data_IF_422232305699
#
_entry.id   IF_422232305699
#
_cell.length_a   1.000
_cell.length_b   1.000
_cell.length_c   1.000
_cell.angle_alpha   90.00
_cell.angle_beta   90.00
_cell.angle_gamma   90.00
#
_symmetry.space_group_name_H-M   'P 1'
#
loop_
_entity.id
_entity.type
_entity.pdbx_description
1 polymer ?
#
# COMPACT_ATOMS: atom_id res chain seq x y z
N UNK A 1 -24.08 -6.19 19.44
CA UNK A 1 -22.97 -5.13 19.07
C UNK A 1 -22.65 -4.53 19.58
N UNK A 2 -22.65 -3.91 20.61
CA UNK A 2 -22.26 -3.25 21.98
C UNK A 2 -21.22 -3.80 22.65
N UNK A 3 -21.53 -4.97 22.79
CA UNK A 3 -21.13 -5.90 23.47
C UNK A 3 -19.74 -6.88 23.19
N UNK A 4 -19.37 -6.72 22.39
CA UNK A 4 -17.84 -7.41 21.85
C UNK A 4 -17.12 -5.87 22.00
N UNK A 5 -17.31 -4.84 21.77
CA UNK A 5 -16.76 -3.30 22.32
C UNK A 5 -16.49 -2.70 22.79
N UNK A 6 -17.24 -3.09 24.11
CA UNK A 6 -17.35 -2.42 25.35
C UNK A 6 -17.71 -1.31 25.05
N UNK A 7 -19.04 -1.29 24.40
CA UNK A 7 -19.75 0.05 24.34
C UNK A 7 -19.22 1.08 23.18
N UNK A 8 -18.03 0.58 22.58
CA UNK A 8 -17.00 1.78 21.73
C UNK A 8 -17.71 0.95 20.32
N UNK A 9 -17.96 2.09 19.40
CA UNK A 9 -18.14 1.61 17.47
C UNK A 9 -16.59 0.80 16.82
N UNK A 10 -17.05 -0.01 16.57
CA UNK A 10 -16.37 -0.72 15.77
C UNK A 10 -15.95 -0.84 14.27
N UNK A 11 -15.36 -0.72 13.61
CA UNK A 11 -15.68 -0.71 12.31
C UNK A 11 -16.05 -2.28 11.48
N UNK A 12 -15.65 -3.28 12.26
CA UNK A 12 -15.77 -4.67 11.71
C UNK A 12 -17.23 -4.83 11.99
N UNK A 13 -17.42 -4.66 13.77
CA UNK A 13 -18.69 -5.14 13.85
C UNK A 13 -19.65 -4.45 13.05
N UNK A 14 -19.49 -2.81 13.07
CA UNK A 14 -20.48 -2.33 11.86
C UNK A 14 -20.98 -3.05 10.89
N UNK A 15 -20.04 -3.64 10.26
CA UNK A 15 -19.70 -4.07 8.38
C UNK A 15 -20.53 -5.74 9.18
N UNK A 16 -20.00 -6.05 10.04
CA UNK A 16 -21.31 -6.97 10.57
C UNK A 16 -22.74 -6.90 10.60
N UNK A 17 -22.91 -6.20 11.23
CA UNK A 17 -24.57 -5.65 11.11
C UNK A 17 -25.01 -5.18 10.65
N UNK A 18 -24.35 -4.95 9.42
CA UNK A 18 -24.79 -4.15 8.15
C UNK A 18 -25.02 -5.63 7.02
N UNK A 19 -23.95 -6.65 7.01
CA UNK A 19 -24.45 -7.70 6.53
C UNK A 19 -25.68 -8.27 6.57
N UNK A 20 -25.65 -8.52 8.18
CA UNK A 20 -26.60 -9.28 8.95
C UNK A 20 -27.97 -8.95 8.72
N UNK A 21 -28.38 -7.57 7.85
CA UNK A 21 -29.21 -7.03 7.56
C UNK A 21 -30.66 -7.46 6.23
N UNK A 22 -29.62 -8.31 5.60
CA UNK A 22 -29.62 -9.17 4.53
C UNK A 22 -30.29 -10.94 4.90
N UNK A 23 -30.90 -11.49 4.33
CA UNK A 23 -31.62 -12.89 4.26
C UNK A 23 -30.56 -13.76 3.84
N UNK A 24 -29.30 -13.41 3.22
CA UNK A 24 -28.38 -13.93 2.97
C UNK A 24 -26.76 -12.98 2.54
N UNK A 25 -25.82 -14.25 2.63
CA UNK A 25 -24.68 -13.39 2.79
C UNK A 25 -24.20 -12.66 1.87
N UNK A 26 -24.75 -12.71 0.51
CA UNK A 26 -24.03 -11.92 -0.83
C UNK A 26 -25.11 -10.63 -0.92
N UNK A 27 -26.07 -10.51 -0.72
CA UNK A 27 -26.85 -9.92 -0.72
C UNK A 27 -26.44 -8.59 0.90
N UNK A 28 -26.02 -9.17 1.73
CA UNK A 28 -25.41 -8.79 3.05
C UNK A 28 -24.35 -8.35 2.32
N UNK A 29 -23.26 -8.12 1.69
CA UNK A 29 -21.45 -7.79 1.29
C UNK A 29 -22.01 -7.09 0.71
N UNK A 30 -23.08 -6.93 -0.32
CA UNK A 30 -23.06 -5.95 -1.04
C UNK A 30 -24.11 -5.09 -0.78
N UNK A 31 -24.82 -5.25 0.29
CA UNK A 31 -25.61 -3.77 0.70
C UNK A 31 -24.53 -2.99 2.12
N UNK A 32 -23.66 -3.65 2.15
CA UNK A 32 -22.84 -3.28 3.17
C UNK A 32 -21.65 -2.49 2.23
N UNK A 33 -21.24 -2.85 1.24
CA UNK A 33 -20.42 -2.29 0.36
C UNK A 33 -21.37 -0.78 -0.41
N UNK A 34 -22.49 -1.29 -0.69
CA UNK A 34 -23.82 0.47 -1.33
C UNK A 34 -23.31 1.00 0.03
N UNK A 35 -23.82 0.89 1.47
CA UNK A 35 -24.19 1.64 2.31
C UNK A 35 -22.77 2.30 3.28
N UNK A 36 -21.86 1.66 2.85
CA UNK A 36 -20.51 2.30 3.22
C UNK A 36 -19.77 3.15 2.34
N UNK A 37 -19.77 4.65 2.55
CA UNK A 37 -19.58 5.35 1.92
C UNK A 37 -17.81 5.54 2.26
N UNK A 38 -17.56 5.23 1.44
CA UNK A 38 -15.74 4.83 1.40
C UNK A 38 -14.60 3.60 1.15
N UNK A 39 -13.89 3.14 1.21
CA UNK A 39 -12.86 2.23 0.70
C UNK A 39 -13.61 1.07 2.16
N UNK A 40 -13.76 -0.34 1.93
CA UNK A 40 -14.39 -1.07 2.21
C UNK A 40 -14.27 -2.30 1.05
N UNK A 41 -13.02 -3.14 1.53
CA UNK A 41 -12.80 -4.39 0.79
C UNK A 41 -12.88 -5.40 2.32
N UNK A 42 -12.83 -6.62 2.23
CA UNK A 42 -13.49 -7.56 3.25
C UNK A 42 -13.17 -9.22 2.95
N UNK A 43 -12.33 -9.93 4.29
CA UNK A 43 -12.52 -11.31 3.82
C UNK A 43 -13.28 -11.87 5.06
N UNK A 44 -14.27 -13.01 4.63
CA UNK A 44 -15.00 -13.53 5.31
C UNK A 44 -15.12 -15.24 5.22
N UNK A 45 -14.39 -15.46 6.72
CA UNK A 45 -14.42 -16.73 6.75
C UNK A 45 -15.59 -17.68 6.80
N UNK A 46 -16.07 -18.70 6.34
CA UNK A 46 -17.00 -19.13 6.53
C UNK A 46 -17.16 -21.28 6.11
N UNK A 47 -18.09 -22.09 6.93
CA UNK A 47 -18.04 -22.97 6.55
C UNK A 47 -17.89 -23.32 5.31
N UNK A 48 -18.26 -22.99 4.13
CA UNK A 48 -17.64 -23.34 3.10
C UNK A 48 -17.28 -22.85 1.84
N UNK A 49 -15.96 -21.70 2.40
CA UNK A 49 -14.71 -21.56 1.98
C UNK A 49 -14.41 -19.91 2.85
N UNK A 50 -13.62 -19.07 1.64
CA UNK A 50 -13.77 -17.84 2.66
C UNK A 50 -14.25 -16.75 1.07
N UNK A 51 -14.61 -15.84 1.69
CA UNK A 51 -15.69 -15.03 0.80
C UNK A 51 -14.50 -13.63 0.62
N UNK A 52 -14.38 -13.52 -0.52
CA UNK A 52 -13.72 -12.27 -0.94
C UNK A 52 -14.41 -10.76 -1.07
N UNK A 53 -14.40 -10.10 -0.85
CA UNK A 53 -15.33 -8.63 -1.55
C UNK A 53 -14.35 -7.36 -1.84
N UNK A 54 -14.42 -6.66 -2.59
CA UNK A 54 -13.49 -5.30 -2.91
C UNK A 54 -14.37 -4.39 -2.99
N UNK A 55 -14.26 -3.31 -2.80
CA UNK A 55 -14.87 -1.72 -2.73
C UNK A 55 -15.42 -1.48 -4.07
N UNK A 56 -16.61 -1.18 -4.02
CA UNK A 56 -17.48 -0.96 -5.84
C UNK A 56 -16.48 -0.03 -6.56
N UNK A 57 -16.03 0.76 -5.82
CA UNK A 57 -14.76 1.92 -6.66
C UNK A 57 -13.46 0.57 -6.88
N UNK A 58 -12.97 -0.03 -6.12
CA UNK A 58 -11.52 -1.17 -6.00
C UNK A 58 -10.57 0.00 -5.71
N UNK A 59 -11.18 0.62 -4.65
CA UNK A 59 -9.87 1.99 -3.86
C UNK A 59 -8.89 1.28 -3.09
N UNK A 60 -9.33 -0.41 -2.21
CA UNK A 60 -8.52 -1.72 -2.15
C UNK A 60 -7.87 -2.35 -2.16
N UNK A 61 -6.97 -2.74 -3.08
CA UNK A 61 -7.14 -4.00 -3.66
C UNK A 61 -7.43 -5.36 -2.74
N UNK A 62 -7.26 -6.03 -3.42
CA UNK A 62 -7.52 -7.56 -3.10
C UNK A 62 -7.22 -8.73 -4.03
N UNK A 63 -5.98 -9.20 -3.68
CA UNK A 63 -5.44 -10.36 -4.18
C UNK A 63 -5.39 -11.77 -4.12
N UNK A 64 -5.75 -12.83 -4.98
CA UNK A 64 -5.81 -13.88 -4.58
C UNK A 64 -4.10 -14.57 -5.44
N UNK A 65 -4.33 -15.34 -4.30
CA UNK A 65 -2.63 -16.53 -4.35
C UNK A 65 -3.53 -17.96 -5.03
N UNK A 66 -2.71 -18.41 -5.66
CA UNK A 66 -2.62 -20.25 -5.23
C UNK A 66 -1.15 -20.74 -5.31
N UNK A 67 -1.46 -21.97 -4.95
CA UNK A 67 -0.41 -22.86 -4.90
C UNK A 67 -1.51 -24.39 -4.99
N UNK A 68 -0.38 -25.37 -5.56
CA UNK A 68 -1.30 -26.56 -5.49
C UNK A 68 -2.17 -26.81 -4.89
N UNK A 69 -1.94 -26.67 -3.41
CA UNK A 69 -3.03 -27.23 -2.36
C UNK A 69 -3.39 -26.63 -1.98
N UNK A 70 -3.25 -25.60 -2.19
CA UNK A 70 -3.98 -24.04 -0.94
C UNK A 70 -4.55 -22.92 -1.98
N UNK A 71 -5.20 -22.10 -1.53
CA UNK A 71 -5.44 -20.64 -1.92
C UNK A 71 -5.81 -19.92 -1.28
N UNK A 72 -5.08 -18.41 -0.95
CA UNK A 72 -5.17 -17.34 -0.08
C UNK A 72 -5.58 -16.39 -0.93
N UNK A 73 -6.13 -15.20 -0.08
CA UNK A 73 -6.70 -13.63 -0.18
C UNK A 73 -5.96 -12.76 0.37
N UNK A 74 -4.88 -11.80 -0.07
CA UNK A 74 -4.44 -11.20 0.60
C UNK A 74 -4.77 -9.47 0.19
N UNK A 75 -4.58 -8.03 0.98
CA UNK A 75 -4.48 -6.74 0.43
C UNK A 75 -2.85 -6.21 -0.19
N UNK A 76 -2.19 -7.21 -0.25
CA UNK A 76 -0.71 -7.37 -0.47
C UNK A 76 0.08 -8.32 -1.05
N UNK A 77 -0.12 -8.14 -2.58
CA UNK A 77 0.17 -9.27 -3.43
C UNK A 77 1.66 -9.99 -3.04
N UNK A 78 2.47 -9.17 -2.19
CA UNK A 78 3.93 -9.73 -1.56
C UNK A 78 3.77 -10.67 -0.69
N UNK A 79 2.69 -10.30 0.25
CA UNK A 79 2.67 -11.31 1.62
C UNK A 79 2.54 -13.08 1.09
N UNK A 80 2.01 -13.14 0.31
CA UNK A 80 2.16 -14.86 0.05
C UNK A 80 3.35 -15.58 -0.86
N UNK A 81 4.27 -14.39 -1.67
CA UNK A 81 5.04 -15.12 -2.50
C UNK A 81 5.85 -16.26 -1.93
N UNK A 82 6.57 -15.63 -0.59
CA UNK A 82 7.48 -16.48 0.26
C UNK A 82 6.65 -17.65 0.94
N UNK A 83 5.49 -17.39 1.07
CA UNK A 83 5.31 -18.66 1.11
C UNK A 83 4.68 -19.69 0.12
N UNK A 84 5.02 -19.46 -0.92
CA UNK A 84 5.22 -20.56 -2.11
C UNK A 84 3.90 -20.36 -3.45
N UNK A 85 3.64 -19.32 -2.85
CA UNK A 85 1.95 -19.30 -3.78
C UNK A 85 1.99 -18.11 -4.56
N UNK A 86 1.77 -18.85 -6.25
CA UNK A 86 1.80 -17.70 -6.98
C UNK A 86 0.63 -16.77 -7.23
N UNK A 87 0.45 -15.55 -8.10
CA UNK A 87 -0.52 -14.43 -8.23
C UNK A 87 -1.29 -15.08 -9.18
N UNK A 88 -2.70 -15.51 -8.56
CA UNK A 88 -3.54 -15.86 -9.70
C UNK A 88 -4.54 -14.96 -9.80
N UNK A 89 -5.04 -13.73 -9.48
CA UNK A 89 -5.21 -12.62 -9.51
C UNK A 89 -5.78 -11.57 -9.02
N UNK A 90 -6.16 -10.33 -9.58
CA UNK A 90 -6.84 -9.13 -8.48
C UNK A 90 -8.60 -9.28 -8.94
N UNK A 91 -9.00 -8.61 -7.44
CA UNK A 91 -10.24 -8.50 -7.71
C UNK A 91 -10.91 -7.44 -8.44
N UNK A 92 -11.96 -7.27 -9.03
CA UNK A 92 -12.68 -6.03 -9.75
C UNK A 92 -12.82 -5.17 -8.78
N UNK A 93 -13.57 -3.76 -9.47
CA UNK A 93 -14.52 -2.89 -8.48
C UNK A 93 -15.73 -3.90 -8.19
N UNK A 94 -16.12 -3.80 -6.56
CA UNK A 94 -17.42 -4.13 -6.45
C UNK A 94 -17.70 -5.95 -6.51
N UNK A 95 -16.27 -6.54 -6.87
CA UNK A 95 -15.99 -8.26 -7.43
C UNK A 95 -16.39 -8.60 -6.06
N UNK A 96 -16.97 -9.89 -5.85
CA UNK A 96 -17.46 -10.88 -5.03
C UNK A 96 -17.11 -12.55 -5.23
N UNK A 97 -15.81 -13.12 -4.69
CA UNK A 97 -15.53 -14.40 -5.02
C UNK A 97 -16.00 -14.98 -3.74
N UNK A 98 -16.14 -16.62 -4.01
CA UNK A 98 -16.22 -17.58 -3.09
C UNK A 98 -14.85 -18.20 -3.16
N UNK A 99 -13.72 -18.99 -2.31
CA UNK A 99 -13.12 -20.10 -2.92
C UNK A 99 -12.63 -20.72 -1.39
N UNK A 100 -11.79 -21.88 -2.02
CA UNK A 100 -11.45 -22.73 -0.83
C UNK A 100 -10.13 -23.49 -1.44
N UNK A 101 -9.97 -24.79 -0.92
CA UNK A 101 -8.54 -25.04 -1.51
C UNK A 101 -8.50 -25.07 -3.01
N UNK A 102 -9.57 -25.77 -3.77
CA UNK A 102 -9.68 -26.19 -4.86
C UNK A 102 -10.31 -25.29 -6.03
N UNK A 103 -11.44 -24.74 -5.19
CA UNK A 103 -11.81 -23.76 -6.35
C UNK A 103 -11.90 -22.17 -5.89
N UNK A 104 -12.44 -21.58 -7.30
CA UNK A 104 -12.55 -20.33 -7.11
C UNK A 104 -13.27 -19.59 -8.06
N UNK A 105 -15.28 -19.20 -6.98
CA UNK A 105 -16.40 -18.97 -7.94
C UNK A 105 -16.41 -17.35 -7.49
N UNK A 106 -16.29 -17.13 -8.60
CA UNK A 106 -17.07 -15.39 -8.69
C UNK A 106 -18.51 -15.53 -9.09
N UNK A 107 -19.11 -14.83 -7.17
CA UNK A 107 -20.57 -14.56 -7.28
C UNK A 107 -21.16 -13.29 -7.75
N UNK A 108 -20.23 -11.72 -7.80
CA UNK A 108 -20.72 -11.04 -8.30
C UNK A 108 -19.73 -10.29 -9.16
N UNK A 109 -20.01 -10.31 -10.44
CA UNK A 109 -18.75 -9.81 -11.35
C UNK A 109 -18.58 -8.24 -11.05
N UNK A 110 -16.99 -8.00 -11.41
CA UNK A 110 -16.50 -6.23 -11.12
C UNK A 110 -17.40 -5.82 -12.05
N UNK A 111 -17.49 -4.83 -11.74
CA UNK A 111 -17.77 -3.06 -11.86
C UNK A 111 -16.93 -2.39 -13.25
N UNK A 112 -17.24 -1.67 -14.11
CA UNK A 112 -16.54 -1.16 -14.97
C UNK A 112 -15.37 0.33 -14.23
N UNK A 113 -16.25 0.68 -13.36
CA UNK A 113 -15.50 1.89 -12.72
C UNK A 113 -14.78 1.89 -11.52
N UNK A 114 -13.17 2.74 -11.92
CA UNK A 114 -12.47 2.12 -10.56
C UNK A 114 -11.65 3.83 -10.06
N UNK A 115 -11.31 3.93 -8.92
CA UNK A 115 -11.24 4.98 -8.49
C UNK A 115 -9.62 4.39 -7.20
N UNK A 116 -9.08 4.04 -7.87
CA UNK A 116 -7.82 3.44 -7.01
C UNK A 116 -6.96 4.43 -6.37
N UNK A 117 -6.31 4.69 -5.69
CA UNK A 117 -5.66 5.57 -4.99
C UNK A 117 -3.86 5.32 -5.26
N UNK A 118 -3.52 6.32 -6.35
CA UNK A 118 -1.79 6.68 -6.72
C UNK A 118 -0.90 6.44 -5.86
N UNK A 119 -1.31 6.60 -4.10
CA UNK A 119 -1.09 6.78 -3.19
C UNK A 119 0.08 5.85 -2.86
N UNK A 120 -0.94 4.23 -3.18
CA UNK A 120 -0.48 3.14 -3.45
C UNK A 120 1.05 2.63 -3.80
N UNK A 121 0.82 3.14 -4.86
CA UNK A 121 2.53 3.22 -5.45
C UNK A 121 3.02 4.27 -5.06
N UNK A 122 3.16 4.98 -4.75
CA UNK A 122 4.06 6.39 -4.35
C UNK A 122 4.51 6.16 -3.05
N UNK A 123 3.72 5.60 -1.92
CA UNK A 123 4.00 5.52 -0.60
C UNK A 123 4.24 4.46 0.00
N UNK A 124 2.16 3.88 -0.29
CA UNK A 124 1.90 3.12 0.94
C UNK A 124 2.31 1.85 0.92
N UNK A 125 2.14 1.58 -0.57
CA UNK A 125 2.88 -0.29 -1.20
C UNK A 125 3.98 -0.80 -0.49
N UNK A 126 3.69 -1.62 -0.19
CA UNK A 126 5.32 -2.52 -0.21
C UNK A 126 6.30 -2.13 -1.81
N UNK A 127 7.69 -2.28 -1.76
CA UNK A 127 8.28 -2.33 -2.79
C UNK A 127 8.25 -3.10 -3.60
N UNK A 128 8.12 -4.64 -3.03
CA UNK A 128 7.93 -5.51 -3.95
C UNK A 128 6.59 -5.83 -4.33
N UNK A 129 5.37 -5.01 -3.80
CA UNK A 129 3.95 -4.98 -4.51
C UNK A 129 3.67 -4.80 -6.03
N UNK A 130 2.65 -5.11 -6.36
CA UNK A 130 2.17 -4.66 -7.16
C UNK A 130 0.85 -4.92 -7.66
N UNK A 131 0.04 -3.60 -8.12
CA UNK A 131 -1.15 -3.23 -8.32
C UNK A 131 -1.89 -3.24 -9.60
N UNK A 132 -3.12 -3.60 -10.42
CA UNK A 132 -3.22 -3.75 -11.67
C UNK A 132 -2.67 -3.54 -12.05
N UNK A 133 -1.39 -4.76 -11.63
CA UNK A 133 -0.27 -5.25 -12.82
C UNK A 133 0.72 -4.28 -12.76
N UNK A 134 0.96 -3.36 -12.28
CA UNK A 134 2.21 -2.38 -12.04
C UNK A 134 2.57 -2.08 -11.14
N UNK A 135 3.81 -2.53 -10.70
CA UNK A 135 4.82 -2.57 -9.72
C UNK A 135 5.45 -1.48 -9.25
N UNK A 136 5.16 -1.29 -8.14
CA UNK A 136 5.17 -0.37 -6.91
C UNK A 136 6.52 0.34 -7.12
N UNK A 137 7.98 -0.52 -7.31
CA UNK A 137 9.04 -0.24 -6.86
C UNK A 137 9.63 -0.01 -8.60
N UNK A 138 8.58 -0.44 -9.80
CA UNK A 138 9.04 0.37 -10.89
C UNK A 138 8.35 1.32 -11.54
N UNK A 139 7.41 1.81 -10.95
CA UNK A 139 6.74 3.32 -10.65
C UNK A 139 7.23 3.98 -10.12
N UNK A 140 7.64 3.89 -9.02
CA UNK A 140 9.22 4.91 -8.37
C UNK A 140 10.25 4.89 -8.93
N UNK A 141 10.91 4.21 -9.54
CA UNK A 141 11.57 4.42 -10.11
C UNK A 141 11.21 5.40 -11.71
N UNK A 142 10.19 5.15 -12.56
CA UNK A 142 9.50 5.68 -13.68
C UNK A 142 9.53 7.54 -13.17
N UNK A 143 8.79 7.44 -11.79
CA UNK A 143 8.65 8.95 -11.22
C UNK A 143 10.16 9.65 -10.97
N UNK A 144 11.15 9.25 -10.59
CA UNK A 144 12.83 9.76 -10.45
C UNK A 144 13.02 9.73 -11.96
N UNK A 145 13.13 9.19 -12.44
CA UNK A 145 13.66 9.45 -13.82
C UNK A 145 12.70 10.41 -14.78
N UNK A 146 11.68 10.71 -14.26
CA UNK A 146 10.53 11.61 -15.07
C UNK A 146 10.61 13.25 -14.33
N UNK A 147 11.12 13.17 -13.02
CA UNK A 147 11.51 14.26 -12.44
C UNK A 147 13.05 14.75 -13.21
N UNK A 148 13.93 13.83 -13.29
CA UNK A 148 15.30 14.30 -14.16
C UNK A 148 15.39 14.47 -15.20
N UNK A 149 14.17 14.23 -15.88
CA UNK A 149 13.97 14.74 -17.37
C UNK A 149 13.32 16.21 -17.28
N UNK A 150 12.93 17.02 -16.32
CA UNK A 150 12.16 17.95 -16.38
C UNK A 150 13.17 19.20 -15.60
N UNK A 151 13.76 18.57 -14.78
CA UNK A 151 14.67 18.90 -13.91
C UNK A 151 16.49 19.40 -14.27
N UNK A 152 16.95 20.81 -13.62
CA UNK A 152 18.67 21.17 -14.81
C UNK A 152 19.00 21.66 -13.14
N UNK A 153 19.65 20.81 -12.32
CA UNK A 153 20.12 20.94 -11.40
C UNK A 153 21.83 20.47 -11.77
N UNK A 154 22.27 21.80 -10.46
CA UNK A 154 23.83 21.32 -10.69
C UNK A 154 24.52 20.89 -9.29
N UNK A 155 24.11 19.38 -8.82
CA UNK A 155 24.51 19.07 -7.81
C UNK A 155 25.45 17.85 -8.08
N UNK A 156 26.64 17.56 -6.76
CA UNK A 156 26.97 16.37 -7.18
C UNK A 156 26.63 15.25 -6.81
N UNK A 157 25.98 15.24 -6.21
CA UNK A 157 25.02 13.48 -5.51
C UNK A 157 23.71 13.57 -5.48
N UNK A 158 23.29 11.81 -6.12
CA UNK A 158 21.85 12.12 -5.76
C UNK A 158 21.27 11.42 -4.57
N UNK A 159 20.09 11.37 -3.52
CA UNK A 159 20.23 11.17 -2.19
C UNK A 159 18.39 10.70 -2.12
N UNK A 160 17.97 9.68 -1.46
CA UNK A 160 16.55 9.44 -0.81
C UNK A 160 16.46 9.56 0.35
N UNK A 161 15.31 10.38 0.53
CA UNK A 161 15.02 10.36 2.16
C UNK A 161 15.00 8.92 1.90
N UNK A 162 15.66 8.28 3.06
CA UNK A 162 15.23 7.07 3.78
C UNK A 162 13.60 6.24 4.51
N UNK A 163 13.08 5.49 4.11
CA UNK A 163 13.44 4.45 2.69
C UNK A 163 12.45 4.88 1.71
N UNK A 164 11.84 5.79 1.73
CA UNK A 164 10.21 6.28 1.09
C UNK A 164 10.74 7.12 -0.36
N UNK A 165 11.73 7.69 -0.45
CA UNK A 165 12.64 8.01 -1.64
C UNK A 165 13.64 7.61 -2.05
N UNK A 166 14.16 6.37 -2.14
CA UNK A 166 15.69 6.28 -2.17
C UNK A 166 14.88 5.71 -3.39
N UNK A 167 13.98 4.72 -4.03
CA UNK A 167 13.70 4.22 -5.15
C UNK A 167 13.33 5.41 -6.44
N UNK A 168 12.81 6.47 -6.09
CA UNK A 168 12.25 7.55 -6.62
C UNK A 168 13.99 8.39 -6.72
N UNK A 169 14.91 8.36 -6.17
CA UNK A 169 16.16 9.04 -6.48
C UNK A 169 17.19 8.48 -7.20
N UNK A 170 17.48 6.47 -7.12
CA UNK A 170 17.57 5.85 -8.09
C UNK A 170 17.08 5.97 -9.47
N UNK A 171 15.99 6.11 -9.20
CA UNK A 171 15.62 6.01 -10.99
C UNK A 171 15.97 7.67 -11.22
N UNK A 172 16.23 8.49 -10.43
CA UNK A 172 16.46 9.45 -11.04
C UNK A 172 18.56 9.99 -11.17
N UNK A 173 18.76 9.24 -10.31
CA UNK A 173 20.38 9.53 -10.79
C UNK A 173 20.54 8.06 -12.15
N UNK A 174 19.84 7.33 -12.19
CA UNK A 174 19.99 6.47 -13.26
C UNK A 174 19.77 7.09 -14.80
N UNK A 175 18.85 8.02 -14.95
CA UNK A 175 18.81 9.12 -15.62
C UNK A 175 19.04 10.37 -16.06
N UNK A 176 19.67 11.06 -15.06
CA UNK A 176 20.47 12.08 -14.79
C UNK A 176 22.07 11.60 -15.27
N UNK A 177 22.21 10.66 -14.69
CA UNK A 177 23.51 10.14 -14.88
C UNK A 177 24.73 11.28 -13.55
N UNK A 178 23.91 11.45 -12.56
CA UNK A 178 24.56 12.00 -11.17
C UNK A 178 24.63 11.10 -10.37
N UNK A 179 25.73 10.20 -9.38
CA UNK A 179 26.16 9.88 -9.40
C UNK A 179 24.77 9.30 -7.46
N UNK A 180 24.25 8.21 -7.61
CA UNK A 180 23.63 8.11 -6.40
C UNK A 180 24.59 7.76 -4.99
N UNK A 181 23.99 8.26 -4.09
CA UNK A 181 24.83 8.06 -2.71
C UNK A 181 23.67 7.98 -1.51
N UNK A 182 24.23 7.25 -0.56
CA UNK A 182 23.00 7.67 1.07
C UNK A 182 23.39 8.29 1.79
N UNK A 183 23.52 8.87 2.19
CA UNK A 183 24.09 10.71 2.63
C UNK A 183 23.44 10.47 4.39
N UNK A 184 22.33 9.66 4.45
CA UNK A 184 21.16 9.47 5.38
C UNK A 184 20.87 8.02 5.76
N UNK A 185 21.38 7.41 6.69
CA UNK A 185 20.45 6.07 7.09
C UNK A 185 19.70 5.85 8.43
N UNK A 186 18.34 5.13 8.32
CA UNK A 186 17.15 5.41 8.47
C UNK A 186 18.15 4.30 10.14
N UNK A 187 17.39 4.44 11.25
CA UNK A 187 17.62 4.02 12.43
C UNK A 187 16.27 3.41 12.81
N UNK A 188 16.42 2.25 12.66
CA UNK A 188 14.93 1.16 12.33
C UNK A 188 14.39 0.87 14.03
N UNK A 189 15.53 0.68 14.66
CA UNK A 189 14.59 -0.28 16.13
C UNK A 189 13.38 0.34 16.69
N UNK A 190 13.17 1.64 16.77
CA UNK A 190 11.70 2.08 17.90
C UNK A 190 11.01 3.26 17.64
N UNK A 191 11.43 4.12 16.23
CA UNK A 191 11.07 5.76 15.93
C UNK A 191 9.32 4.97 15.66
N UNK A 192 8.34 5.99 15.84
CA UNK A 192 7.05 5.43 14.85
C UNK A 192 7.18 6.58 13.30
N UNK A 193 6.99 6.93 12.56
CA UNK A 193 6.95 7.68 11.60
C UNK A 193 6.80 9.22 11.88
N UNK A 194 7.79 9.85 11.31
CA UNK A 194 8.00 11.20 11.76
C UNK A 194 7.14 12.33 11.40
N UNK A 195 5.80 12.00 10.64
CA UNK A 195 4.95 13.10 10.05
C UNK A 195 4.02 13.05 10.68
N UNK A 196 3.57 11.97 11.80
CA UNK A 196 2.76 11.45 12.56
C UNK A 196 2.32 12.39 13.75
N UNK A 197 3.04 12.68 14.51
CA UNK A 197 3.18 13.24 15.66
C UNK A 197 2.71 14.83 15.35
N UNK A 198 1.20 15.97 15.67
CA UNK A 198 1.03 16.94 15.40
C UNK A 198 1.93 17.81 15.67
N UNK A 199 2.56 17.67 16.82
CA UNK A 199 3.64 19.32 16.95
C UNK A 199 4.95 19.10 16.45
N UNK A 200 4.93 20.28 15.92
CA UNK A 200 6.63 20.04 15.23
C UNK A 200 7.46 19.90 15.82
N UNK A 201 8.08 20.52 17.14
CA UNK A 201 9.40 19.95 18.13
C UNK A 201 9.27 18.24 18.52
N UNK A 202 8.38 17.39 18.47
CA UNK A 202 8.13 15.95 17.90
C UNK A 202 8.65 15.75 16.61
N UNK A 203 8.05 16.21 15.92
CA UNK A 203 8.38 15.63 14.56
C UNK A 203 9.97 16.18 14.19
N UNK A 204 10.48 17.00 14.29
CA UNK A 204 11.91 17.65 14.44
C UNK A 204 13.01 16.57 15.01
N UNK A 205 12.59 16.42 16.44
CA UNK A 205 13.28 15.09 17.42
C UNK A 205 13.18 13.54 16.84
N UNK A 206 12.08 13.39 15.92
CA UNK A 206 11.89 12.09 15.66
C UNK A 206 12.63 11.96 14.30
N UNK A 207 12.93 12.65 13.73
CA UNK A 207 13.15 13.17 12.25
C UNK A 207 15.27 13.06 13.20
N UNK A 208 15.37 14.09 13.76
CA UNK A 208 17.10 13.62 14.30
C UNK A 208 17.36 12.83 14.46
N UNK A 209 16.56 11.95 15.50
CA UNK A 209 16.73 10.45 16.34
C UNK A 209 16.92 9.75 14.83
N UNK A 210 16.38 9.67 14.04
CA UNK A 210 15.91 8.73 13.14
C UNK A 210 16.81 8.58 12.16
N UNK A 211 17.17 9.89 11.10
CA UNK A 211 18.07 9.97 10.33
C UNK A 211 19.52 10.46 10.88
N UNK A 212 20.66 9.50 10.58
CA UNK A 212 21.42 9.54 11.09
C UNK A 212 22.60 9.89 9.82
N UNK A 213 23.56 11.32 9.90
CA UNK A 213 24.41 11.53 9.01
C UNK A 213 25.58 10.44 8.94
N UNK A 214 25.75 10.53 7.48
CA UNK A 214 26.94 9.85 7.10
C UNK A 214 28.15 11.12 7.03
N UNK A 215 28.79 11.51 7.04
CA UNK A 215 30.00 12.70 7.01
C UNK A 215 30.46 13.26 5.86
N UNK A 216 31.04 11.64 5.89
CA UNK A 216 32.16 12.07 4.45
C UNK A 216 31.51 11.53 3.55
N UNK A 217 29.83 11.31 3.22
CA UNK A 217 29.03 11.51 2.29
C UNK A 217 28.11 12.84 1.67
N UNK A 218 28.53 13.46 3.09
CA UNK A 218 27.89 14.94 2.80
C UNK A 218 28.63 16.20 3.08
N UNK A 219 30.06 15.85 3.56
CA UNK A 219 31.06 16.92 3.06
C UNK A 219 31.48 17.69 2.21
N UNK A 220 30.85 19.30 1.85
CA UNK A 220 31.76 19.46 0.72
C UNK A 220 31.22 19.30 -0.26
N UNK A 221 29.96 18.25 -0.38
CA UNK A 221 28.80 17.99 -1.59
C UNK A 221 27.97 18.72 -1.76
N UNK A 222 27.60 19.27 -2.89
CA UNK A 222 26.10 19.30 -3.06
C UNK A 222 24.98 18.16 -3.16
N UNK A 223 24.08 18.17 -2.48
CA UNK A 223 22.98 16.80 -2.16
C UNK A 223 21.85 17.50 -3.01
N UNK A 224 21.23 16.77 -4.20
CA UNK A 224 19.65 16.63 -4.21
C UNK A 224 19.24 15.65 -3.44
N UNK A 225 18.13 15.83 -2.55
CA UNK A 225 17.51 14.96 -1.59
C UNK A 225 16.27 14.92 -2.31
N UNK A 226 16.01 13.85 -2.82
CA UNK A 226 14.45 12.93 -3.20
C UNK A 226 13.21 12.72 -2.09
N UNK A 227 12.35 12.78 -1.68
CA UNK A 227 11.34 12.12 -0.90
C UNK A 227 9.99 11.82 -2.26
N UNK A 228 9.20 11.13 -1.44
CA UNK A 228 8.28 10.07 -2.31
C UNK A 228 6.95 11.88 -2.33
N UNK A 229 6.81 12.64 -1.23
CA UNK A 229 5.83 13.37 -1.55
C UNK A 229 6.23 14.51 0.00
N UNK A 230 5.33 15.79 -0.45
CA UNK A 230 5.67 16.80 0.36
C UNK A 230 4.45 16.91 1.34
N UNK A 231 4.29 16.35 2.72
CA UNK A 231 3.34 16.67 4.06
C UNK A 231 2.90 17.58 4.90
N UNK A 232 4.00 18.10 4.97
CA UNK A 232 4.02 19.09 6.15
C UNK A 232 5.33 19.64 6.25
N UNK A 233 5.91 19.59 5.27
CA UNK A 233 7.24 20.26 5.33
C UNK A 233 8.61 20.24 6.15
#
# INVERSE_FOLDING_TARGET
FFEMSNGEINSTELVAALINQKDNLIEGIQYALDTVDGSLSMLILTPVGIYAARDKMGRTPVVLGKKEDARCACFESFSYLNLGYENDRELGPGEIVVFDEKSCRTLVAPGDKMKICTFLWVYYGYPSASYEGVSVEKMRYNCGKLLARRDNVDVDVVAGVPDSGTAHAIGYANESGIPFSRPFVKYTPTWPRSFMPTIQQKRDLIAHMKLIPVHDLIKDKKLLLIDDSIVRG
#
